data_IF_574123950012
#
_entry.id   IF_574123950012
#
_cell.length_a   1.000
_cell.length_b   1.000
_cell.length_c   1.000
_cell.angle_alpha   90.00
_cell.angle_beta   90.00
_cell.angle_gamma   90.00
#
_symmetry.space_group_name_H-M   'P 1'
#
loop_
_entity.id
_entity.type
_entity.pdbx_description
1 polymer ?
#
# COMPACT_ATOMS: atom_id res chain seq x y z
N UNK A 1 14.48 -6.13 -8.62
CA UNK A 1 13.96 -6.07 -7.85
C UNK A 1 12.43 -5.46 -8.04
N UNK A 2 11.21 -5.87 -7.04
CA UNK A 2 9.78 -5.52 -7.80
C UNK A 2 9.25 -4.14 -7.16
N UNK A 3 8.77 -3.70 -7.35
CA UNK A 3 8.33 -2.07 -7.16
C UNK A 3 7.82 -2.09 -5.73
N UNK A 4 6.74 -3.27 -5.47
CA UNK A 4 6.62 -3.32 -3.39
C UNK A 4 7.69 -2.94 -3.02
N UNK A 5 9.03 -4.05 -3.38
CA UNK A 5 10.51 -4.02 -2.39
C UNK A 5 11.09 -2.78 -2.32
N UNK A 6 11.11 -1.95 -3.86
CA UNK A 6 11.76 -0.67 -3.81
C UNK A 6 11.32 0.25 -2.67
N UNK A 7 9.70 -0.05 -2.30
CA UNK A 7 9.01 0.91 -1.80
C UNK A 7 9.45 0.22 -0.84
N UNK A 8 9.49 -0.39 -0.22
CA UNK A 8 9.90 -1.30 1.11
C UNK A 8 10.86 -0.69 1.80
N UNK A 9 11.84 -0.85 1.18
CA UNK A 9 13.56 -0.04 1.04
C UNK A 9 13.47 1.53 1.37
N UNK A 10 12.72 1.87 0.59
CA UNK A 10 12.48 3.57 1.11
C UNK A 10 11.86 3.88 2.35
N UNK A 11 11.09 3.22 2.37
CA UNK A 11 10.41 3.02 3.87
C UNK A 11 10.83 2.69 4.75
N UNK A 12 11.87 1.84 4.93
CA UNK A 12 13.04 1.57 5.88
C UNK A 12 14.18 2.25 6.07
N UNK A 13 14.39 3.32 5.01
CA UNK A 13 15.68 4.58 4.89
C UNK A 13 15.30 5.35 5.52
N UNK A 14 13.36 5.59 5.93
CA UNK A 14 13.05 6.61 6.66
C UNK A 14 13.05 6.76 7.95
N UNK A 15 13.14 5.44 8.62
CA UNK A 15 13.15 4.64 10.06
C UNK A 15 11.83 4.97 10.33
N UNK A 16 11.95 4.21 11.52
CA UNK A 16 10.62 4.43 12.83
C UNK A 16 9.41 3.62 12.35
N UNK A 17 8.26 3.45 12.97
CA UNK A 17 6.94 2.97 12.76
C UNK A 17 6.62 3.46 11.60
N UNK A 18 6.33 3.18 10.51
CA UNK A 18 5.24 2.83 9.56
C UNK A 18 3.69 2.58 9.07
N UNK A 19 2.90 3.28 8.82
CA UNK A 19 2.02 3.21 8.75
C UNK A 19 1.01 2.86 7.38
N UNK A 20 0.14 2.38 6.74
CA UNK A 20 0.06 1.85 5.38
C UNK A 20 -1.78 1.97 5.59
N UNK A 21 -2.21 2.94 4.59
CA UNK A 21 -3.36 3.08 4.87
C UNK A 21 -4.31 3.22 3.14
N UNK A 22 -4.96 2.89 3.12
CA UNK A 22 -6.42 2.87 2.14
C UNK A 22 -7.37 3.26 2.30
N UNK A 23 -8.11 3.97 1.60
CA UNK A 23 -9.83 4.30 2.33
C UNK A 23 -10.64 4.67 0.80
N UNK A 24 -12.20 4.12 1.19
CA UNK A 24 -13.05 4.58 0.34
C UNK A 24 -13.65 5.35 1.02
N UNK A 25 -14.55 6.16 0.19
CA UNK A 25 -16.12 6.74 0.14
C UNK A 25 -16.90 5.89 -0.52
N UNK A 26 -17.80 5.48 0.32
CA UNK A 26 -18.91 4.43 -0.10
C UNK A 26 -20.09 5.19 -0.99
N UNK A 27 -19.80 6.23 -1.76
CA UNK A 27 -20.82 6.85 -2.22
C UNK A 27 -21.50 6.43 -3.92
N UNK A 28 -20.68 5.44 -4.26
CA UNK A 28 -21.15 4.56 -5.62
C UNK A 28 -20.63 3.44 -6.00
N UNK A 29 -20.85 2.53 -6.75
CA UNK A 29 -20.95 1.07 -6.90
C UNK A 29 -18.89 1.18 -6.28
N UNK A 30 -19.17 0.16 -6.29
CA UNK A 30 -17.27 -0.47 -6.16
C UNK A 30 -16.70 -1.13 -7.60
N UNK A 31 -15.81 -0.49 -7.84
CA UNK A 31 -15.48 -1.13 -8.78
C UNK A 31 -13.43 -1.66 -8.65
N UNK A 32 -12.87 -2.54 -9.43
CA UNK A 32 -11.53 -2.54 -9.98
C UNK A 32 -10.85 -1.46 -9.11
N UNK A 33 -10.88 -0.06 -9.39
CA UNK A 33 -10.13 1.05 -9.06
C UNK A 33 -10.07 0.98 -7.87
N UNK A 34 -11.12 0.88 -7.03
CA UNK A 34 -10.77 0.85 -5.55
C UNK A 34 -9.64 -0.46 -4.58
N UNK A 35 -10.18 -1.64 -5.64
CA UNK A 35 -9.06 -3.27 -5.48
C UNK A 35 -7.76 -2.45 -5.61
N UNK A 36 -7.56 -1.72 -6.73
CA UNK A 36 -6.20 -1.52 -6.75
C UNK A 36 -5.20 -0.89 -5.56
N UNK A 37 -6.18 0.10 -5.33
CA UNK A 37 -5.46 0.91 -3.90
C UNK A 37 -5.16 0.19 -3.05
N UNK A 38 -6.05 -0.45 -2.54
CA UNK A 38 -6.11 -2.14 -1.38
C UNK A 38 -5.28 -2.57 -1.48
N UNK A 39 -4.74 -3.25 -3.08
CA UNK A 39 -3.88 -4.34 -3.20
C UNK A 39 -3.02 -3.33 -3.58
N UNK A 40 -2.41 -2.50 -3.72
CA UNK A 40 -1.21 -1.42 -3.26
C UNK A 40 -0.64 -1.58 -1.77
N UNK A 41 -1.66 -0.74 -1.44
CA UNK A 41 -1.52 -1.24 0.33
C UNK A 41 -0.85 -1.98 1.13
N UNK A 42 -1.79 -3.35 0.30
CA UNK A 42 -1.23 -4.60 0.89
C UNK A 42 0.23 -5.45 0.38
N UNK A 43 0.32 -4.99 -0.78
CA UNK A 43 1.25 -5.16 -1.28
C UNK A 43 2.77 -4.49 -0.47
N UNK A 44 2.64 -3.33 -0.61
CA UNK A 44 3.90 -2.82 0.37
C UNK A 44 3.82 -2.96 1.99
N UNK A 45 2.72 -3.74 2.51
CA UNK A 45 3.14 -3.80 3.81
C UNK A 45 3.39 -5.26 4.27
N UNK A 46 3.12 -6.21 2.94
CA UNK A 46 3.38 -7.37 2.81
C UNK A 46 5.44 -7.20 2.66
N UNK A 47 5.43 -6.31 1.67
CA UNK A 47 7.26 -6.13 1.28
C UNK A 47 7.78 -5.65 2.41
N UNK A 48 7.21 -4.68 3.36
CA UNK A 48 7.87 -4.86 4.79
C UNK A 48 8.00 -5.21 5.52
N UNK A 49 7.54 -6.94 5.91
CA UNK A 49 7.44 -7.58 6.43
C UNK A 49 8.82 -8.70 6.61
#
# INVERSE_FOLDING_TARGET
>A
MHWADHTAQTLQDRGGPQVIASGITPSGEFHVGHLREILTAEMIHRACL
#
